data_IF_346753536303
#
_entry.id   IF_346753536303
#
_cell.length_a   1.000
_cell.length_b   1.000
_cell.length_c   1.000
_cell.angle_alpha   90.00
_cell.angle_beta   90.00
_cell.angle_gamma   90.00
#
_symmetry.space_group_name_H-M   'P 1'
#
loop_
_entity.id
_entity.type
_entity.pdbx_description
1 polymer ?
#
# COMPACT_ATOMS: atom_id res chain seq x y z
N UNK A 1 0.44 28.47 15.17
CA UNK A 1 1.48 27.72 14.93
C UNK A 1 1.30 27.28 13.99
N UNK A 2 1.39 27.59 11.73
CA UNK A 2 1.37 27.45 10.80
C UNK A 2 2.46 25.64 10.92
N UNK A 3 1.74 24.67 10.85
CA UNK A 3 2.44 23.20 10.38
C UNK A 3 2.38 23.63 8.81
N UNK A 4 3.25 23.94 8.37
CA UNK A 4 3.52 23.83 6.91
C UNK A 4 3.79 22.50 6.78
N UNK A 5 3.22 21.15 6.01
CA UNK A 5 3.50 19.92 5.91
C UNK A 5 4.89 19.94 4.77
N UNK A 6 5.32 19.56 4.94
CA UNK A 6 6.45 19.76 3.16
C UNK A 6 5.80 18.27 2.63
N UNK A 7 5.40 19.05 1.05
CA UNK A 7 5.14 18.22 0.22
C UNK A 7 5.20 16.68 -0.27
N UNK A 8 6.54 16.60 0.40
CA UNK A 8 6.89 14.58 1.00
C UNK A 8 6.28 14.26 1.66
N UNK A 9 5.59 14.84 2.90
CA UNK A 9 5.11 14.27 4.33
C UNK A 9 3.75 14.28 3.49
N UNK A 10 2.63 15.14 3.21
CA UNK A 10 1.67 15.09 2.49
C UNK A 10 1.52 13.84 1.68
N UNK A 11 2.58 13.59 0.47
CA UNK A 11 2.09 12.03 -0.63
C UNK A 11 2.38 10.81 0.38
N UNK A 12 3.90 11.18 1.43
CA UNK A 12 3.52 9.92 2.31
C UNK A 12 2.54 9.22 3.20
N UNK A 13 1.90 10.91 3.86
CA UNK A 13 0.05 10.48 4.80
C UNK A 13 -0.14 10.04 3.73
N UNK A 14 -0.81 10.49 2.37
CA UNK A 14 -1.64 9.94 1.53
C UNK A 14 -1.43 8.62 1.33
N UNK A 15 0.03 7.95 0.78
CA UNK A 15 -0.12 6.45 0.83
C UNK A 15 -0.56 5.68 2.40
N UNK A 16 -0.19 6.11 3.57
CA UNK A 16 -0.29 5.46 4.55
C UNK A 16 -1.91 5.75 4.94
N UNK A 17 -2.44 6.80 4.56
CA UNK A 17 -3.77 6.65 5.15
C UNK A 17 -4.31 5.68 4.03
N UNK A 18 -4.25 5.35 2.73
CA UNK A 18 -4.95 4.66 1.87
C UNK A 18 -4.71 2.92 2.37
N UNK A 19 -3.88 2.68 2.45
CA UNK A 19 -3.17 1.58 3.27
C UNK A 19 -3.71 1.29 4.51
N UNK A 20 -4.19 1.89 5.20
CA UNK A 20 -4.96 1.96 6.21
C UNK A 20 -6.40 1.55 6.47
N UNK A 21 -6.85 2.69 5.25
CA UNK A 21 -8.45 2.37 4.86
C UNK A 21 -8.78 0.98 4.01
N UNK A 22 -7.68 0.63 3.30
CA UNK A 22 -7.89 -0.61 2.69
C UNK A 22 -7.57 -1.66 3.54
N UNK A 23 -6.84 -1.33 4.41
CA UNK A 23 -6.74 -2.76 5.25
C UNK A 23 -7.86 -2.59 6.73
N UNK A 24 -8.59 -1.43 6.64
CA UNK A 24 -9.78 -1.43 7.51
C UNK A 24 -10.95 -2.51 6.60
N UNK A 25 -10.68 -2.06 4.85
CA UNK A 25 -11.97 -2.54 4.29
C UNK A 25 -11.91 -3.90 4.16
N UNK A 26 -10.45 -4.37 4.39
CA UNK A 26 -10.40 -5.68 4.24
C UNK A 26 -10.91 -6.51 5.57
N UNK A 27 -10.51 -6.00 6.34
CA UNK A 27 -11.51 -6.47 8.03
C UNK A 27 -12.63 -6.28 7.91
N UNK A 28 -13.88 -5.44 7.75
CA UNK A 28 -14.80 -5.04 7.92
C UNK A 28 -15.77 -5.63 6.69
N UNK A 29 -15.15 -5.62 5.14
CA UNK A 29 -16.22 -5.95 4.25
C UNK A 29 -16.15 -7.60 4.00
N UNK A 30 -14.99 -8.66 4.47
CA UNK A 30 -14.96 -9.93 3.79
C UNK A 30 -16.03 -10.96 4.72
N UNK A 31 -16.97 -10.29 5.96
CA UNK A 31 -17.59 -11.51 6.43
C UNK A 31 -16.91 -12.49 7.14
N UNK A 32 -16.15 -12.52 6.75
CA UNK A 32 -14.97 -13.95 7.04
C UNK A 32 -13.65 -12.95 7.77
N UNK A 33 -13.19 -13.34 8.88
CA UNK A 33 -12.24 -13.14 9.91
C UNK A 33 -10.91 -13.31 8.83
N UNK A 34 -10.19 -12.03 8.47
CA UNK A 34 -8.83 -12.64 7.29
C UNK A 34 -7.82 -13.15 7.46
N UNK A 35 -7.56 -13.76 8.94
CA UNK A 35 -6.77 -14.80 8.85
C UNK A 35 -7.10 -16.12 8.95
N UNK A 36 -8.45 -16.65 9.26
CA UNK A 36 -9.38 -17.37 9.38
C UNK A 36 -8.92 -17.91 7.45
N UNK A 37 -9.97 -16.73 6.83
CA UNK A 37 -9.67 -16.93 5.36
C UNK A 37 -8.51 -17.33 4.56
N UNK A 38 -7.28 -16.52 5.10
CA UNK A 38 -5.85 -16.60 4.75
C UNK A 38 -5.31 -18.61 5.23
N UNK A 39 -5.75 -18.67 6.26
CA UNK A 39 -5.33 -20.02 6.95
C UNK A 39 -6.00 -21.16 5.92
N UNK A 40 -7.23 -20.88 5.55
CA UNK A 40 -8.18 -21.72 4.44
C UNK A 40 -7.59 -21.82 3.41
N UNK A 41 -7.35 -20.48 2.72
CA UNK A 41 -6.76 -20.32 1.16
C UNK A 41 -5.17 -21.30 1.26
N UNK A 42 -4.18 -21.34 2.28
CA UNK A 42 -2.99 -22.09 2.60
C UNK A 42 -3.21 -23.26 2.03
N UNK A 43 -4.16 -23.71 3.07
CA UNK A 43 -4.61 -25.23 3.21
C UNK A 43 -4.77 -25.65 1.58
N UNK A 44 -5.58 -25.28 1.06
CA UNK A 44 -6.70 -25.54 -0.16
C UNK A 44 -5.46 -24.94 -1.75
N UNK A 45 -4.65 -25.03 -1.56
CA UNK A 45 -3.07 -24.66 -2.54
C UNK A 45 -3.23 -22.83 -3.03
N UNK A 46 -4.05 -21.93 -2.15
CA UNK A 46 -4.26 -20.67 -2.41
C UNK A 46 -2.66 -19.64 -1.82
N UNK A 47 -2.04 -20.95 -1.31
CA UNK A 47 -1.02 -19.91 -0.64
C UNK A 47 -0.41 -18.20 -1.16
N UNK A 48 -0.24 -18.34 -2.14
CA UNK A 48 0.22 -16.88 -3.22
C UNK A 48 -0.87 -15.77 -2.57
N UNK A 49 -2.60 -16.15 -2.32
CA UNK A 49 -3.36 -15.21 -2.09
C UNK A 49 -3.84 -15.03 -0.84
N UNK A 50 -3.20 -15.88 0.55
CA UNK A 50 -3.35 -16.10 1.37
C UNK A 50 -2.49 -14.94 1.83
N UNK A 51 -0.71 -15.14 1.05
CA UNK A 51 -0.08 -14.05 1.51
C UNK A 51 -0.34 -12.62 0.86
N UNK A 52 -0.89 -12.52 -0.24
CA UNK A 52 -1.82 -11.26 -0.56
C UNK A 52 -2.17 -10.57 0.07
N UNK A 53 -3.52 -11.02 1.27
CA UNK A 53 -4.49 -11.19 2.14
C UNK A 53 -3.50 -10.44 3.66
N UNK A 54 -3.05 -11.40 3.65
CA UNK A 54 -1.74 -10.99 4.71
C UNK A 54 -1.09 -9.45 4.66
N UNK A 55 -0.51 -9.31 3.44
CA UNK A 55 0.26 -8.10 3.08
C UNK A 55 -1.24 -7.32 3.02
N UNK A 56 -2.08 -7.00 2.71
CA UNK A 56 -3.27 -6.01 2.55
C UNK A 56 -3.88 -5.89 4.19
N UNK A 57 -3.90 -6.23 4.62
CA UNK A 57 -4.04 -6.01 6.76
C UNK A 57 -2.81 -5.77 7.04
N UNK A 58 -1.82 -5.93 6.84
CA UNK A 58 -0.22 -5.82 7.46
C UNK A 58 0.19 -4.75 7.11
N UNK A 59 -0.06 -3.79 5.56
CA UNK A 59 0.40 -2.91 5.08
C UNK A 59 1.06 -1.79 5.64
N UNK A 60 0.28 -1.74 6.50
CA UNK A 60 0.04 0.15 7.31
C UNK A 60 1.61 -0.30 8.03
N UNK A 61 1.68 -0.96 8.58
CA UNK A 61 3.27 -1.25 9.42
C UNK A 61 4.66 -1.26 8.61
N UNK A 62 4.78 -1.79 7.48
CA UNK A 62 6.08 -1.70 7.07
C UNK A 62 6.13 -0.07 6.16
N UNK A 63 4.64 0.14 5.65
CA UNK A 63 4.76 1.29 4.98
C UNK A 63 5.23 2.66 6.01
N UNK A 64 4.58 2.63 7.45
CA UNK A 64 4.70 3.17 8.41
C UNK A 64 6.33 2.87 8.79
N UNK A 65 6.60 1.94 9.16
CA UNK A 65 8.49 1.87 9.48
C UNK A 65 9.29 2.52 8.37
N UNK A 66 8.92 1.93 6.94
CA UNK A 66 9.95 2.20 5.78
C UNK A 66 9.22 4.20 5.67
N UNK A 67 8.25 4.52 6.08
CA UNK A 67 8.34 6.32 6.06
C UNK A 67 9.28 7.02 7.24
N UNK A 68 9.21 6.11 8.23
CA UNK A 68 10.19 6.85 9.62
C UNK A 68 11.82 6.69 8.85
N UNK A 69 12.43 5.72 8.06
CA UNK A 69 13.63 5.53 7.74
C UNK A 69 13.90 6.21 6.41
N UNK A 70 12.57 6.55 5.53
CA UNK A 70 13.12 7.39 4.42
C UNK A 70 14.03 8.56 4.26
N UNK A 71 13.99 9.56 5.42
CA UNK A 71 15.06 10.95 5.87
C UNK A 71 16.38 9.96 5.45
N UNK A 72 17.20 8.45 5.43
CA UNK A 72 17.87 8.53 5.72
C UNK A 72 18.07 7.82 4.28
N UNK A 73 17.09 7.12 3.98
CA UNK A 73 17.37 6.45 2.73
C UNK A 73 16.06 6.23 1.55
N UNK A 74 15.68 6.69 0.70
CA UNK A 74 14.63 6.63 0.02
C UNK A 74 14.00 5.05 -0.16
N UNK A 75 14.98 4.36 -0.30
CA UNK A 75 14.85 2.57 -1.37
C UNK A 75 13.92 1.97 -0.19
N UNK A 76 13.95 1.92 1.04
CA UNK A 76 13.14 1.13 2.27
C UNK A 76 11.59 1.60 1.79
N UNK A 77 11.40 2.72 1.39
CA UNK A 77 9.52 3.54 1.26
C UNK A 77 9.43 3.10 -0.32
N UNK A 78 10.84 3.37 -1.45
CA UNK A 78 10.33 2.38 -2.83
C UNK A 78 9.95 0.87 -2.79
N UNK A 79 10.86 0.14 -2.27
CA UNK A 79 10.26 -1.07 -2.17
C UNK A 79 8.97 -1.48 -1.71
N UNK A 80 8.82 -1.15 -0.14
CA UNK A 80 7.48 -0.87 0.41
C UNK A 80 6.21 -0.49 -0.02
N UNK A 81 6.06 0.99 -0.62
CA UNK A 81 5.42 0.98 -2.12
C UNK A 81 5.01 0.38 -3.09
N UNK A 82 5.90 -0.21 -3.79
CA UNK A 82 6.20 -0.97 -5.03
C UNK A 82 5.30 -2.23 -4.35
N UNK A 83 5.58 -3.20 -3.56
CA UNK A 83 5.17 -4.01 -3.31
C UNK A 83 3.34 -3.68 -2.46
N UNK A 84 3.54 -2.65 -1.80
CA UNK A 84 2.10 -2.42 -1.59
C UNK A 84 1.03 -1.90 -2.59
N UNK A 85 1.39 -1.74 -4.24
CA UNK A 85 0.87 -1.43 -5.16
C UNK A 85 0.42 -2.68 -5.80
N UNK A 86 1.40 -3.50 -6.10
CA UNK A 86 1.48 -4.58 -6.78
C UNK A 86 0.75 -5.76 -5.97
N UNK A 87 0.47 -5.45 -4.62
CA UNK A 87 -0.45 -6.85 -4.11
C UNK A 87 -1.78 -6.98 -4.55
N UNK A 88 -2.72 -5.40 -4.51
CA UNK A 88 -4.07 -4.93 -4.60
C UNK A 88 -3.99 -5.26 -6.09
N UNK A 89 -3.36 -4.46 -7.23
CA UNK A 89 -3.48 -5.10 -8.75
C UNK A 89 -3.15 -6.67 -9.36
N UNK A 90 -2.48 -7.53 -8.48
CA UNK A 90 -2.53 -8.87 -8.83
C UNK A 90 -4.04 -9.47 -8.08
N UNK A 91 -4.49 -8.93 -6.96
CA UNK A 91 -5.50 -9.17 -6.26
C UNK A 91 -7.25 -8.83 -7.23
N UNK A 92 -6.99 -7.27 -7.70
CA UNK A 92 -7.85 -6.69 -8.67
C UNK A 92 -8.00 -8.43 -10.24
N UNK A 93 -6.43 -8.27 -11.25
CA UNK A 93 -6.84 -8.89 -11.94
C UNK A 93 -7.00 -10.15 -11.53
N UNK A 94 -6.59 -11.00 -10.60
CA UNK A 94 -6.88 -11.89 -10.28
C UNK A 94 -8.51 -12.47 -10.21
N UNK A 95 -9.25 -11.80 -9.35
CA UNK A 95 -10.19 -11.59 -8.83
C UNK A 95 -11.18 -10.35 -9.56
N UNK A 96 -11.12 -10.17 -10.74
CA UNK A 96 -12.21 -9.03 -11.60
C UNK A 96 -13.37 -9.37 -10.92
N UNK A 97 -14.03 -10.53 -10.67
CA UNK A 97 -15.62 -10.13 -10.39
C UNK A 97 -16.16 -10.26 -9.09
N UNK A 98 -15.09 -10.53 -7.88
CA UNK A 98 -15.34 -10.32 -6.61
C UNK A 98 -15.23 -8.71 -6.45
N UNK A 99 -14.84 -7.79 -7.16
CA UNK A 99 -14.89 -6.81 -6.68
C UNK A 99 -15.44 -5.73 -7.43
N UNK A 100 -16.03 -4.73 -6.74
CA UNK A 100 -16.89 -3.97 -7.97
C UNK A 100 -16.32 -3.38 -8.91
N UNK A 101 -16.79 -2.19 -10.22
CA UNK A 101 -15.96 -1.88 -11.52
C UNK A 101 -15.13 -0.39 -10.75
N UNK A 102 -15.86 0.19 -9.81
CA UNK A 102 -14.72 1.59 -8.63
C UNK A 102 -13.20 1.08 -8.16
N UNK A 103 -13.31 -0.52 -8.24
CA UNK A 103 -12.13 -0.72 -7.60
C UNK A 103 -10.86 -0.39 -8.68
N UNK A 104 -11.17 -0.58 -9.82
CA UNK A 104 -9.77 0.24 -10.43
C UNK A 104 -9.57 1.21 -10.71
N UNK A 105 -10.21 2.24 -10.31
CA UNK A 105 -9.97 3.34 -10.03
C UNK A 105 -9.79 3.89 -8.77
N UNK A 106 -9.96 3.25 -7.69
CA UNK A 106 -9.28 3.50 -7.03
C UNK A 106 -7.60 2.61 -6.33
N UNK A 107 -7.36 1.57 -7.09
CA UNK A 107 -6.00 1.25 -7.34
C UNK A 107 -5.19 2.14 -8.37
N UNK A 108 -6.09 3.17 -9.88
CA UNK A 108 -5.37 3.57 -10.38
C UNK A 108 -4.94 5.00 -9.56
N UNK A 109 -5.65 5.56 -8.60
CA UNK A 109 -5.29 6.40 -7.71
C UNK A 109 -4.17 6.26 -6.90
N UNK A 110 -4.17 5.00 -6.26
CA UNK A 110 -3.42 4.46 -5.49
C UNK A 110 -1.74 4.30 -6.20
N UNK A 111 -2.07 4.10 -7.26
CA UNK A 111 -0.79 3.65 -8.10
C UNK A 111 -0.56 5.62 -8.31
N UNK A 112 -1.27 6.75 -8.79
CA UNK A 112 -0.88 7.75 -9.34
C UNK A 112 -0.22 8.41 -7.69
N UNK A 113 -0.86 8.36 -6.75
CA UNK A 113 -0.56 8.58 -5.24
C UNK A 113 1.16 8.25 -4.55
N UNK A 114 1.42 6.97 -4.94
CA UNK A 114 2.65 6.32 -4.75
C UNK A 114 3.46 6.37 -5.89
N UNK A 115 3.74 6.24 -6.72
CA UNK A 115 4.78 7.38 -7.83
C UNK A 115 4.44 8.49 -7.51
N UNK A 116 3.61 9.60 -7.09
CA UNK A 116 4.13 10.74 -6.90
C UNK A 116 5.00 10.88 -5.31
N UNK A 117 4.56 9.49 -4.46
CA UNK A 117 5.41 9.50 -3.08
C UNK A 117 7.06 9.02 -3.36
N UNK A 118 7.36 8.23 -4.59
CA UNK A 118 8.34 7.88 -5.03
C UNK A 118 8.98 9.05 -5.73
N UNK A 119 8.50 9.88 -6.02
CA UNK A 119 9.12 10.77 -7.20
C UNK A 119 9.70 11.92 -6.12
N UNK A 120 8.80 11.82 -5.01
CA UNK A 120 9.44 12.91 -3.72
C UNK A 120 10.14 12.51 -2.76
N UNK A 121 10.37 11.41 -2.70
CA UNK A 121 11.19 10.72 -2.03
C UNK A 121 12.82 11.15 -2.05
N UNK A 122 13.57 11.27 -3.70
CA UNK A 122 14.30 11.63 -3.44
C UNK A 122 14.53 12.85 -3.53
N UNK A 123 15.52 13.92 -2.32
CA UNK A 123 15.82 15.39 -2.26
C UNK A 123 16.49 15.94 -3.62
N UNK A 124 15.88 16.92 -3.69
CA UNK A 124 16.42 17.44 -5.38
C UNK A 124 17.50 17.30 -5.41
N UNK A 125 18.00 16.64 -6.96
CA UNK A 125 19.62 16.09 -7.30
C UNK A 125 20.30 17.10 -7.20
N UNK A 126 22.01 16.88 -7.41
CA UNK A 126 23.05 18.02 -6.85
C UNK A 126 22.61 19.40 -7.51
N UNK A 127 22.23 20.26 -6.60
CA UNK A 127 22.10 21.66 -6.94
C UNK A 127 23.42 22.00 -7.55
N UNK A 128 23.84 22.35 -8.79
CA UNK A 128 25.28 22.28 -9.28
C UNK A 128 26.26 23.16 -8.75
N UNK A 129 27.16 22.34 -8.70
CA UNK A 129 28.40 22.88 -7.81
C UNK A 129 29.19 23.23 -9.09
#
# INVERSE_FOLDING_TARGET
MHLRLRPDQLTRSAVIVVAVATSAAAWAGAGVDPWSLATWLAAHGGLVLAVALGWVVLAPLPLGAAALVARRSPWPWIGTVTVHLVVPVVLLARFPHLLPGWAWAVVALSVAVGLASVVTAFPDGPRGS
#
